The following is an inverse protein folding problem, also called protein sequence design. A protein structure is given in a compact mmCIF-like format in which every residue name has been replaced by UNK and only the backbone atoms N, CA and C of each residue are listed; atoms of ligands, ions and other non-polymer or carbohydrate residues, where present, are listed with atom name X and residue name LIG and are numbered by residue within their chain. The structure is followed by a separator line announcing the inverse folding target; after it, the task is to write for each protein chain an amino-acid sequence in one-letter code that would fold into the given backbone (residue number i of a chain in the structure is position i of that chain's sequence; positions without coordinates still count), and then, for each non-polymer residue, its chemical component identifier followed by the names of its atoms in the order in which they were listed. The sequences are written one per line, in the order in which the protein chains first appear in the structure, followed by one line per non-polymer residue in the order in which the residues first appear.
data_IF_234303326069
#
_entry.id   IF_234303326069
#
_cell.length_a   1.000
_cell.length_b   1.000
_cell.length_c   1.000
_cell.angle_alpha   90.00
_cell.angle_beta   90.00
_cell.angle_gamma   90.00
#
_symmetry.space_group_name_H-M   'P 1'
#
loop_
_entity.id
_entity.type
_entity.pdbx_description
1 polymer ?
#
# COMPACT_ATOMS: atom_id res chain seq x y z
N UNK A 1 -18.07 2.26 13.51
CA UNK A 1 -17.09 1.32 12.38
C UNK A 1 -16.98 2.78 11.05
N UNK A 2 -17.46 3.52 10.97
CA UNK A 2 -16.79 4.44 10.13
C UNK A 2 -15.40 5.20 10.21
N UNK A 3 -15.06 5.25 11.71
CA UNK A 3 -13.69 5.44 11.84
C UNK A 3 -12.65 4.41 11.25
N UNK A 4 -12.63 3.22 11.44
CA UNK A 4 -11.86 2.36 11.16
C UNK A 4 -11.47 2.09 9.37
N UNK A 5 -12.93 2.25 8.85
CA UNK A 5 -12.82 2.17 6.97
C UNK A 5 -12.12 3.01 6.75
N UNK A 6 -12.43 4.92 7.22
CA UNK A 6 -11.96 5.90 6.85
C UNK A 6 -10.29 5.71 7.08
N UNK A 7 -9.54 5.46 8.10
CA UNK A 7 -8.67 5.32 9.08
C UNK A 7 -7.81 4.63 7.60
N UNK A 8 -8.40 3.49 7.55
CA UNK A 8 -8.07 2.09 6.73
C UNK A 8 -8.01 3.03 4.87
N UNK A 9 -8.89 3.78 4.68
CA UNK A 9 -8.88 4.18 3.28
C UNK A 9 -8.17 5.45 3.20
N UNK A 10 -7.74 6.36 4.17
CA UNK A 10 -6.61 6.90 4.24
C UNK A 10 -5.47 6.40 4.13
N UNK A 11 -5.21 5.21 4.92
CA UNK A 11 -3.71 4.49 4.99
C UNK A 11 -3.67 3.66 3.51
N UNK A 12 -4.41 3.29 3.22
CA UNK A 12 -4.44 2.71 1.96
C UNK A 12 -3.92 4.22 0.71
N UNK A 13 -4.45 4.75 0.81
CA UNK A 13 -4.32 6.25 -0.11
C UNK A 13 -3.16 6.63 -0.07
N UNK A 14 -2.17 6.68 1.05
CA UNK A 14 -1.19 7.10 1.39
C UNK A 14 -0.29 6.07 1.25
N UNK A 15 0.15 4.73 1.19
CA UNK A 15 0.29 3.42 0.86
C UNK A 15 0.80 3.73 -0.47
N UNK A 16 -0.41 3.66 -1.50
CA UNK A 16 -0.13 4.02 -2.62
C UNK A 16 0.05 4.92 -3.73
N UNK A 17 0.07 6.29 -2.71
CA UNK A 17 1.22 7.07 -3.52
C UNK A 17 2.60 6.90 -3.22
N UNK A 18 2.96 6.35 -2.22
CA UNK A 18 4.33 5.64 -1.78
C UNK A 18 4.75 4.50 -2.94
N UNK A 19 3.88 3.66 -2.91
CA UNK A 19 4.28 2.37 -4.14
C UNK A 19 4.63 2.97 -5.46
N UNK A 20 3.20 4.39 -5.70
CA UNK A 20 3.11 4.76 -7.03
C UNK A 20 4.76 5.30 -7.32
N UNK A 21 5.02 6.43 -6.38
CA UNK A 21 6.29 7.07 -6.34
C UNK A 21 7.98 6.48 -6.31
N UNK A 22 7.65 4.84 -5.75
CA UNK A 22 8.76 4.36 -5.61
C UNK A 22 8.34 3.10 -7.31
N UNK A 23 7.51 2.75 -7.74
CA UNK A 23 7.31 2.42 -9.40
C UNK A 23 7.87 3.41 -10.16
N UNK A 24 7.76 4.89 -10.18
CA UNK A 24 8.32 5.86 -11.01
C UNK A 24 9.79 5.79 -10.87
N UNK A 25 10.18 5.51 -9.48
CA UNK A 25 11.72 5.51 -9.14
C UNK A 25 12.20 4.59 -10.05
N UNK A 26 11.78 3.51 -10.05
CA UNK A 26 12.02 1.95 -10.46
C UNK A 26 12.03 2.26 -11.89
N UNK A 27 10.82 2.55 -12.59
CA UNK A 27 10.71 2.56 -13.78
C UNK A 27 11.91 3.90 -14.74
N UNK A 28 12.29 4.58 -13.90
CA UNK A 28 12.99 5.45 -14.63
C UNK A 28 14.03 5.12 -14.36
N UNK A 29 15.12 4.23 -13.47
CA UNK A 29 15.98 3.81 -13.74
C UNK A 29 16.05 2.66 -15.01
N UNK A 30 15.05 1.85 -14.48
CA UNK A 30 14.93 1.08 -15.84
C UNK A 30 14.94 2.05 -17.05
N UNK A 31 14.55 3.23 -17.71
CA UNK A 31 14.44 3.58 -18.82
C UNK A 31 15.39 4.85 -18.85
N UNK A 32 16.29 5.38 -18.04
CA UNK A 32 17.21 6.17 -18.32
C UNK A 32 18.45 5.57 -17.13
N UNK A 33 19.39 4.71 -17.90
CA UNK A 33 20.71 4.46 -17.39
C UNK A 33 21.38 5.79 -16.67
N UNK A 34 21.23 5.99 -15.19
CA UNK A 34 21.92 7.14 -14.65
C UNK A 34 23.00 6.15 -14.36
N UNK A 35 24.40 7.27 -14.22
CA UNK A 35 25.69 7.01 -13.86
C UNK A 35 25.36 5.47 -12.66
N UNK A 36 26.03 4.43 -12.92
CA UNK A 36 26.22 3.43 -12.23
C UNK A 36 26.21 3.49 -10.97
N UNK A 37 26.89 4.62 -10.58
CA UNK A 37 27.63 4.81 -8.71
C UNK A 37 26.02 5.13 -8.12
N UNK A 38 25.01 5.99 -8.76
CA UNK A 38 24.16 6.89 -7.60
C UNK A 38 22.43 5.85 -7.21
N UNK A 39 22.27 5.16 -8.01
CA UNK A 39 20.62 4.52 -7.68
C UNK A 39 20.82 3.15 -7.55
N UNK A 40 20.99 2.68 -6.00
CA UNK A 40 21.19 1.22 -4.71
C UNK A 40 19.51 0.56 -5.36
N UNK A 41 20.04 0.13 -6.70
CA UNK A 41 18.51 -0.80 -6.87
C UNK A 41 17.94 -1.87 -6.05
N UNK A 42 18.58 -2.19 -5.11
CA UNK A 42 18.51 -2.98 -3.56
C UNK A 42 17.76 -2.22 -2.95
N UNK A 43 18.13 -1.02 -2.97
CA UNK A 43 17.17 -0.32 -1.59
C UNK A 43 16.00 -0.02 -1.72
N UNK A 44 15.85 0.70 -3.41
CA UNK A 44 14.65 0.93 -3.78
C UNK A 44 13.69 -0.24 -3.93
N UNK A 45 14.28 -1.51 -3.88
CA UNK A 45 12.97 -2.83 -4.55
C UNK A 45 12.94 -3.10 -2.88
N UNK A 46 13.33 -3.15 -2.17
CA UNK A 46 12.96 -3.30 -0.37
C UNK A 46 11.89 -2.63 -0.06
N UNK A 47 12.59 -0.79 -0.48
CA UNK A 47 11.28 -0.46 -0.42
C UNK A 47 10.10 -0.44 -0.99
N UNK A 48 9.95 -0.33 -2.16
CA UNK A 48 8.79 -0.80 -3.06
C UNK A 48 7.59 -2.37 -2.38
N UNK A 49 8.60 -3.24 -1.95
CA UNK A 49 8.21 -4.54 -1.41
C UNK A 49 7.72 -3.89 0.15
N UNK A 50 8.62 -2.83 0.86
CA UNK A 50 7.85 -2.74 1.99
C UNK A 50 6.49 -1.92 2.01
N UNK A 51 6.75 -1.04 1.08
CA UNK A 51 5.07 0.35 -0.10
C UNK A 51 4.24 -1.26 0.14
N UNK A 52 4.48 -2.47 -0.75
CA UNK A 52 3.61 -3.24 -1.35
C UNK A 52 2.71 -4.26 -0.08
N UNK A 53 3.77 -4.49 1.03
CA UNK A 53 2.77 -5.14 2.04
C UNK A 53 2.08 -4.44 3.36
N UNK A 54 2.46 -3.26 3.00
CA UNK A 54 2.08 -1.66 4.19
C UNK A 54 0.16 -1.81 3.56
N UNK A 55 0.12 -1.90 2.03
CA UNK A 55 -0.80 -1.72 0.78
C UNK A 55 -1.90 -3.00 1.73
N UNK A 56 -1.04 -4.04 1.78
CA UNK A 56 -1.26 -5.48 1.53
C UNK A 56 -2.00 -5.55 3.08
N UNK A 57 -1.65 -5.35 4.30
CA UNK A 57 -1.91 -4.81 5.22
C UNK A 57 -3.29 -4.41 5.83
N UNK A 58 -3.10 -2.81 5.24
CA UNK A 58 -4.13 -2.13 5.35
C UNK A 58 -5.47 -2.69 4.59
N UNK A 59 -5.60 -3.32 3.38
CA UNK A 59 -6.43 -3.78 2.82
C UNK A 59 -6.52 -5.42 3.90
N UNK A 60 -6.30 -5.72 3.78
CA UNK A 60 -6.69 -6.92 4.98
C UNK A 60 -7.63 -6.97 5.93
N UNK A 61 -6.91 -5.36 6.73
CA UNK A 61 -7.54 -4.89 8.04
C UNK A 61 -9.49 -4.31 7.73
N UNK A 62 -9.07 -3.46 6.54
CA UNK A 62 -10.33 -3.39 5.59
C UNK A 62 -11.18 -4.48 5.25
N UNK A 63 -10.69 -5.49 4.83
CA UNK A 63 -11.90 -6.85 4.36
C UNK A 63 -12.43 -7.22 6.06
N UNK A 64 -11.13 -7.24 6.89
CA UNK A 64 -12.04 -7.37 8.26
C UNK A 64 -13.05 -7.04 8.93
N UNK A 65 -12.60 -5.88 8.45
CA UNK A 65 -13.84 -4.57 9.02
C UNK A 65 -14.77 -4.81 8.91
N UNK A 66 -15.24 -5.35 6.66
CA UNK A 66 -16.13 -5.03 6.69
C UNK A 66 -17.16 -6.52 6.92
N UNK A 67 -16.61 -7.79 6.98
CA UNK A 67 -16.40 -8.72 7.55
C UNK A 67 -17.73 -8.82 8.35
N UNK A 68 -16.82 -8.10 9.80
CA UNK A 68 -16.82 -7.83 10.98
C UNK A 68 -18.57 -7.15 10.79
N UNK A 69 -18.28 -5.84 10.02
CA UNK A 69 -19.88 -5.14 9.73
C UNK A 69 -20.87 -5.71 9.10
N UNK A 70 -20.39 -6.71 8.25
CA UNK A 70 -21.49 -7.81 7.85
C UNK A 70 -22.37 -8.66 8.68
N UNK A 71 -21.12 -9.36 9.61
CA UNK A 71 -21.76 -10.56 10.42
C UNK A 71 -23.01 -9.41 12.13
N UNK A 72 -22.20 -8.32 11.94
CA UNK A 72 -23.35 -7.44 13.08
C UNK A 72 -24.91 -7.55 12.37
N UNK A 73 -24.71 -7.12 10.75
CA UNK A 73 -26.05 -6.53 10.11
C UNK A 73 -26.79 -7.92 9.87
N UNK A 74 -26.21 -9.17 9.96
CA UNK A 74 -26.73 -10.32 10.05
C UNK A 74 -27.30 -10.67 11.03
N UNK A 75 -26.44 -10.59 12.44
CA UNK A 75 -27.39 -10.71 13.67
C UNK A 75 -28.16 -9.84 14.14
N UNK A 76 -28.73 -8.76 13.33
CA UNK A 76 -29.66 -7.75 13.82
C UNK A 76 -30.81 -7.66 12.71
N UNK A 77 -30.70 -8.30 11.74
CA UNK A 77 -31.99 -9.11 10.99
C UNK A 77 -32.18 -10.23 10.97
#
# INVERSE_FOLDING_TARGET
MISAVSASSGGISTALQSYATAAEGVAAIGTSLPAAAQIDLSATALQLIGSKADVGLNTAILKSSLETDRKVLDILA
#
